data_IF_300845822667
#
_entry.id   IF_300845822667
#
_cell.length_a   1.000
_cell.length_b   1.000
_cell.length_c   1.000
_cell.angle_alpha   90.00
_cell.angle_beta   90.00
_cell.angle_gamma   90.00
#
_symmetry.space_group_name_H-M   'P 1'
#
loop_
_entity.id
_entity.type
_entity.pdbx_description
1 polymer ?
#
# COMPACT_ATOMS: atom_id res chain seq x y z
N UNK A 1 15.22 17.57 22.08
CA UNK A 1 15.44 15.82 22.58
C UNK A 1 13.85 15.59 22.31
N UNK A 2 13.85 14.58 21.56
CA UNK A 2 12.69 13.75 21.05
C UNK A 2 12.07 12.80 22.54
N UNK A 3 11.20 13.17 23.47
CA UNK A 3 10.96 12.30 24.18
C UNK A 3 8.88 12.28 23.74
N UNK A 4 8.35 11.23 23.65
CA UNK A 4 7.31 10.92 23.51
C UNK A 4 6.77 9.92 22.81
N UNK A 5 6.02 9.31 22.70
CA UNK A 5 5.06 8.07 21.93
C UNK A 5 4.55 8.73 20.29
N UNK A 6 4.42 8.00 19.13
CA UNK A 6 3.75 7.88 18.02
C UNK A 6 3.16 6.90 18.08
N UNK A 7 2.20 6.75 17.77
CA UNK A 7 0.75 5.86 17.11
C UNK A 7 0.64 5.98 15.97
N UNK A 8 1.25 4.57 15.40
CA UNK A 8 1.39 4.50 13.78
C UNK A 8 0.65 3.35 13.36
N UNK A 9 -0.46 4.11 12.35
CA UNK A 9 -1.18 2.53 11.43
C UNK A 9 -0.73 2.74 10.48
N UNK A 10 -0.65 1.43 9.57
CA UNK A 10 -0.20 1.29 8.02
C UNK A 10 -0.95 -0.01 7.59
N UNK A 11 -1.02 0.45 6.06
CA UNK A 11 -1.45 -1.08 5.51
C UNK A 11 -0.03 -1.53 5.42
N UNK A 12 -0.89 -3.39 5.38
CA UNK A 12 0.05 -4.73 5.25
C UNK A 12 1.27 -4.54 4.45
N UNK A 13 1.31 -4.14 3.35
CA UNK A 13 2.28 -4.03 2.36
C UNK A 13 3.48 -3.04 2.81
N UNK A 14 3.36 -2.15 3.56
CA UNK A 14 4.53 -1.10 4.34
C UNK A 14 5.15 -1.63 5.22
N UNK A 15 4.69 -2.72 5.81
CA UNK A 15 4.88 -3.96 6.98
C UNK A 15 6.50 -4.11 6.99
N UNK A 16 6.69 -5.46 5.66
CA UNK A 16 7.87 -5.88 6.17
C UNK A 16 9.64 -4.64 6.10
N UNK A 17 8.89 -4.04 5.09
CA UNK A 17 10.64 -2.80 4.30
C UNK A 17 10.08 -1.63 4.82
N UNK A 18 9.05 -0.78 4.12
CA UNK A 18 8.78 0.60 4.40
C UNK A 18 9.06 1.11 5.87
N UNK A 19 8.10 0.69 6.70
CA UNK A 19 7.88 1.35 8.14
C UNK A 19 9.14 0.67 8.86
N UNK A 20 9.98 0.06 8.77
CA UNK A 20 10.89 -0.59 9.84
C UNK A 20 12.08 0.24 9.31
N UNK A 21 12.58 0.78 8.14
CA UNK A 21 13.60 1.68 7.54
C UNK A 21 13.09 3.34 8.08
N UNK A 22 12.06 3.56 7.90
CA UNK A 22 11.60 4.52 8.44
C UNK A 22 12.01 4.76 9.98
N UNK A 23 11.32 3.93 10.27
CA UNK A 23 11.21 4.67 11.65
C UNK A 23 12.90 4.25 12.56
N UNK A 24 13.37 3.00 11.91
CA UNK A 24 14.78 2.89 12.38
C UNK A 24 15.56 4.24 11.89
N UNK A 25 15.27 5.09 11.32
CA UNK A 25 15.98 6.54 10.26
C UNK A 25 16.21 7.64 11.59
N UNK A 26 14.57 7.28 11.14
CA UNK A 26 14.11 8.36 12.36
C UNK A 26 14.58 8.15 13.95
N UNK A 27 14.85 7.03 14.65
CA UNK A 27 15.34 6.76 16.21
C UNK A 27 16.88 7.71 16.33
N UNK A 28 17.88 6.91 15.09
CA UNK A 28 19.00 6.95 14.87
C UNK A 28 19.05 8.62 14.44
N UNK A 29 18.35 9.51 14.48
CA UNK A 29 18.97 10.74 14.41
C UNK A 29 18.69 11.57 16.29
N UNK A 30 19.96 12.21 15.84
CA UNK A 30 20.25 13.04 17.20
C UNK A 30 18.90 13.49 18.12
N UNK A 31 19.12 13.30 19.31
CA UNK A 31 17.86 12.82 19.72
C UNK A 31 16.41 12.38 20.11
N UNK A 32 16.43 11.88 19.12
CA UNK A 32 15.68 10.73 18.98
C UNK A 32 15.07 9.51 19.48
N UNK A 33 16.60 8.98 20.03
CA UNK A 33 16.57 7.51 20.52
C UNK A 33 15.28 7.31 21.62
N UNK A 34 14.59 8.12 22.68
CA UNK A 34 13.76 8.04 23.47
C UNK A 34 12.48 7.63 22.97
N UNK A 35 12.24 7.99 21.85
CA UNK A 35 10.72 8.39 20.77
C UNK A 35 10.47 7.15 21.17
N UNK A 36 9.41 6.39 21.55
CA UNK A 36 8.52 5.66 21.52
C UNK A 36 7.41 5.11 20.56
N UNK A 37 7.19 4.21 20.13
CA UNK A 37 6.20 3.60 18.48
C UNK A 37 5.26 2.57 19.05
N UNK A 38 4.27 2.91 18.83
CA UNK A 38 2.97 1.56 18.76
C UNK A 38 2.50 1.62 16.99
N UNK A 39 2.47 -0.17 16.77
CA UNK A 39 2.16 0.18 15.64
C UNK A 39 0.52 -0.90 15.25
N UNK A 40 0.09 -0.45 14.20
CA UNK A 40 -1.04 -1.09 14.01
C UNK A 40 -0.86 -1.53 11.98
N UNK A 41 -1.51 -2.49 11.52
CA UNK A 41 -2.03 -2.90 10.19
C UNK A 41 -3.15 -2.91 10.22
N UNK A 42 -3.78 -2.75 9.15
CA UNK A 42 -5.01 -3.06 8.63
C UNK A 42 -5.53 -2.33 7.01
N UNK A 43 -6.82 -2.36 6.35
CA UNK A 43 -6.95 -2.00 5.65
C UNK A 43 -7.30 -0.21 5.68
N UNK A 44 -7.09 0.06 4.21
CA UNK A 44 -7.34 1.55 4.55
C UNK A 44 -8.38 2.44 5.39
N UNK A 45 -9.98 1.32 4.79
CA UNK A 45 -10.86 1.69 5.59
C UNK A 45 -11.13 1.74 7.14
N UNK A 46 -10.30 0.24 7.91
CA UNK A 46 -10.06 0.31 9.12
C UNK A 46 -9.31 1.73 9.83
N UNK A 47 -8.05 1.30 9.15
CA UNK A 47 -6.83 2.87 9.77
C UNK A 47 -7.44 4.06 9.51
N UNK A 48 -8.22 4.41 8.80
CA UNK A 48 -9.04 5.89 8.93
C UNK A 48 -9.91 5.65 9.59
N UNK A 49 -10.37 4.98 10.31
CA UNK A 49 -11.65 5.04 11.30
C UNK A 49 -11.19 5.23 12.15
N UNK A 50 -9.79 4.31 12.75
CA UNK A 50 -9.18 4.17 14.02
C UNK A 50 -8.56 5.86 13.99
N UNK A 51 -7.71 6.54 13.02
CA UNK A 51 -7.33 7.69 12.92
C UNK A 51 -8.31 8.60 13.46
N UNK A 52 -9.52 8.53 12.92
CA UNK A 52 -10.47 9.81 12.91
C UNK A 52 -11.03 9.46 14.96
N UNK A 53 -10.85 8.04 15.27
CA UNK A 53 -11.00 7.85 16.99
C UNK A 53 -10.04 7.60 17.33
N UNK A 54 -8.74 8.68 16.93
CA UNK A 54 -7.45 9.03 17.93
C UNK A 54 -6.42 7.82 17.90
N UNK A 55 -7.25 6.09 18.01
CA UNK A 55 -6.31 5.82 18.37
C UNK A 55 -4.92 5.79 17.49
N UNK A 56 -4.80 5.94 16.42
CA UNK A 56 -3.63 6.88 15.66
C UNK A 56 -3.21 7.88 15.69
N UNK A 57 -2.06 8.35 15.51
CA UNK A 57 -1.77 10.06 15.13
C UNK A 57 -1.18 10.01 14.02
N UNK A 58 -1.27 9.00 13.13
CA UNK A 58 -0.78 8.99 12.01
C UNK A 58 -1.16 7.58 11.36
N UNK A 59 -1.28 7.87 9.92
CA UNK A 59 -1.98 6.85 9.26
C UNK A 59 -0.92 6.59 8.16
N UNK A 60 -0.30 5.72 7.15
CA UNK A 60 0.15 5.34 6.25
C UNK A 60 -0.68 4.55 5.41
N UNK A 61 -1.74 5.26 3.87
CA UNK A 61 -2.98 4.17 3.15
C UNK A 61 -2.71 4.73 2.12
N UNK A 62 -3.81 4.32 1.42
CA UNK A 62 -3.93 4.79 0.27
C UNK A 62 -4.81 6.70 0.43
N UNK A 63 -5.50 6.65 -0.64
CA UNK A 63 -6.34 8.29 -0.14
C UNK A 63 -7.75 7.47 -0.09
N UNK A 64 -8.82 7.82 0.70
CA UNK A 64 -9.92 7.89 0.60
C UNK A 64 -11.01 8.74 0.31
N UNK A 65 -11.78 8.88 -0.60
CA UNK A 65 -12.76 10.27 -0.64
C UNK A 65 -13.64 10.31 0.48
N UNK A 66 -13.88 11.42 0.06
CA UNK A 66 -15.33 12.08 1.43
C UNK A 66 -14.84 12.08 3.08
N UNK A 67 -13.38 12.26 3.03
CA UNK A 67 -12.72 11.95 4.45
C UNK A 67 -12.37 13.13 4.58
N UNK A 68 -13.57 14.42 4.54
CA UNK A 68 -13.03 15.84 5.02
C UNK A 68 -12.17 16.54 6.40
N UNK A 69 -12.14 15.17 7.67
CA UNK A 69 -11.73 15.77 8.73
C UNK A 69 -10.09 15.30 8.84
N UNK A 70 -9.61 14.88 7.55
CA UNK A 70 -8.35 13.91 7.33
C UNK A 70 -7.55 14.73 6.01
N UNK A 71 -6.15 15.09 6.32
CA UNK A 71 -5.46 15.65 5.47
C UNK A 71 -4.29 14.56 4.96
N UNK A 72 -4.24 13.87 3.73
CA UNK A 72 -3.82 13.38 3.23
C UNK A 72 -2.00 13.75 2.51
N UNK A 73 -1.11 13.36 2.47
CA UNK A 73 -0.24 14.28 1.92
C UNK A 73 0.61 12.55 0.87
N UNK A 74 0.83 13.00 -0.02
CA UNK A 74 1.48 11.38 -0.75
C UNK A 74 3.17 11.72 -0.61
N UNK A 75 3.36 10.39 -0.30
CA UNK A 75 4.82 10.23 0.14
C UNK A 75 5.31 9.17 -0.55
N UNK A 76 4.85 8.04 -1.43
CA UNK A 76 5.94 7.53 -2.25
C UNK A 76 4.72 7.13 -3.44
N UNK A 77 5.18 6.95 -4.86
CA UNK A 77 4.50 6.21 -5.92
C UNK A 77 5.22 4.60 -5.44
N UNK A 78 3.67 4.03 -5.97
CA UNK A 78 3.68 2.49 -5.99
C UNK A 78 2.80 1.75 -7.20
N UNK A 79 4.17 1.04 -7.73
CA UNK A 79 3.53 0.48 -8.89
C UNK A 79 2.75 -0.51 -8.74
N UNK A 80 1.61 -0.78 -10.06
CA UNK A 80 0.49 -2.13 -9.74
C UNK A 80 1.54 -3.21 -10.83
N UNK A 81 1.31 -4.07 -10.25
CA UNK A 81 1.56 -5.34 -11.23
C UNK A 81 0.79 -6.38 -11.43
N UNK A 82 0.34 -7.10 -12.60
CA UNK A 82 0.15 -8.00 -12.54
C UNK A 82 0.61 -9.34 -12.35
N UNK A 83 0.32 -10.32 -11.16
CA UNK A 83 1.06 -11.37 -11.29
C UNK A 83 0.58 -12.72 -11.47
N UNK A 84 0.97 -13.67 -11.96
CA UNK A 84 0.84 -14.75 -12.74
C UNK A 84 1.69 -16.12 -12.06
N UNK A 85 1.11 -17.47 -12.20
CA UNK A 85 2.07 -17.95 -12.05
C UNK A 85 3.44 -18.49 -12.84
N UNK A 86 4.47 -18.88 -12.75
CA UNK A 86 5.23 -19.20 -14.24
C UNK A 86 4.98 -20.09 -15.38
N UNK A 87 3.77 -20.97 -15.21
CA UNK A 87 3.86 -21.86 -15.99
C UNK A 87 2.17 -20.97 -17.17
N UNK A 88 1.70 -20.14 -16.33
CA UNK A 88 0.65 -19.37 -16.87
C UNK A 88 1.15 -18.94 -18.50
N UNK A 89 -0.17 -18.98 -19.28
CA UNK A 89 -0.01 -18.43 -20.68
C UNK A 89 0.64 -17.00 -20.82
N UNK A 90 0.47 -16.02 -20.17
CA UNK A 90 0.47 -14.93 -19.91
C UNK A 90 2.05 -14.79 -19.42
N UNK A 91 2.92 -15.51 -18.85
CA UNK A 91 4.26 -15.70 -18.16
C UNK A 91 4.75 -15.71 -19.35
N UNK A 92 4.68 -15.78 -20.60
CA UNK A 92 5.69 -15.75 -21.37
C UNK A 92 5.76 -13.82 -22.18
N UNK A 93 4.79 -13.16 -21.65
CA UNK A 93 4.35 -12.14 -21.75
C UNK A 93 5.20 -10.72 -21.57
N UNK A 94 5.80 -9.33 -22.19
CA UNK A 94 6.63 -8.60 -21.26
C UNK A 94 5.87 -7.72 -20.30
N UNK A 95 4.50 -7.88 -20.97
CA UNK A 95 3.55 -6.77 -20.15
C UNK A 95 2.28 -7.20 -20.36
N UNK A 96 0.73 -6.44 -19.89
CA UNK A 96 -0.35 -7.31 -19.87
C UNK A 96 -1.12 -5.87 -20.39
N UNK A 97 -2.21 -6.34 -20.91
CA UNK A 97 -3.10 -5.38 -21.52
C UNK A 97 -4.37 -5.64 -20.38
N UNK A 98 -4.99 -4.54 -19.62
CA UNK A 98 -6.00 -5.53 -18.92
C UNK A 98 -7.60 -5.40 -19.47
N UNK A 99 -7.26 -5.13 -20.81
CA UNK A 99 -8.82 -5.30 -21.89
C UNK A 99 -8.79 -7.03 -22.29
N UNK A 100 -7.77 -7.56 -21.91
CA UNK A 100 -7.08 -9.12 -22.50
C UNK A 100 -7.25 -10.12 -20.98
N UNK A 101 -7.57 -9.57 -20.38
CA UNK A 101 -7.33 -10.61 -18.68
C UNK A 101 -8.79 -11.00 -17.84
N UNK A 102 -10.03 -10.45 -18.93
CA UNK A 102 -10.71 -10.97 -18.12
C UNK A 102 -11.32 -12.77 -17.86
N UNK A 103 -10.81 -13.46 -18.77
CA UNK A 103 -11.12 -14.91 -19.15
C UNK A 103 -10.69 -15.36 -17.97
N UNK A 104 -9.42 -15.21 -17.31
CA UNK A 104 -8.99 -15.50 -16.30
C UNK A 104 -9.26 -15.69 -14.79
N UNK A 105 -9.29 -16.51 -14.48
CA UNK A 105 -9.93 -16.31 -12.91
C UNK A 105 -8.80 -15.61 -12.18
N UNK A 106 -9.65 -14.94 -11.70
CA UNK A 106 -8.87 -13.37 -10.50
C UNK A 106 -9.27 -13.55 -9.40
N UNK A 107 -7.58 -13.34 -8.82
CA UNK A 107 -7.87 -13.13 -7.29
C UNK A 107 -8.00 -11.80 -6.64
N UNK A 108 -8.95 -11.09 -6.13
CA UNK A 108 -9.20 -9.53 -6.31
C UNK A 108 -9.03 -9.03 -4.09
N UNK A 109 -8.83 -7.97 -4.06
CA UNK A 109 -8.08 -7.57 -2.97
C UNK A 109 -9.88 -7.43 -2.19
N UNK A 110 -9.96 -7.73 -1.11
CA UNK A 110 -11.63 -6.82 -0.24
C UNK A 110 -11.95 -5.96 -0.35
N UNK A 111 -13.09 -5.92 -0.72
CA UNK A 111 -13.67 -4.12 -0.92
C UNK A 111 -13.45 -2.93 0.58
N UNK A 112 -13.27 -3.38 0.87
CA UNK A 112 -12.67 -2.71 2.32
C UNK A 112 -11.01 -1.86 2.29
N UNK A 113 -10.48 -2.54 1.01
CA UNK A 113 -9.28 -2.23 0.97
C UNK A 113 -9.00 -0.78 -0.48
N UNK A 114 -8.07 0.13 0.56
CA UNK A 114 -8.39 1.35 -0.87
C UNK A 114 -7.65 0.84 -2.02
N UNK A 115 -7.53 -0.34 -2.45
CA UNK A 115 -6.40 -0.44 -4.03
C UNK A 115 -7.41 -1.38 -4.22
N UNK A 116 -8.49 -1.96 -3.94
CA UNK A 116 -9.08 -2.68 -4.59
C UNK A 116 -10.22 -1.33 -5.44
N UNK A 117 -10.35 -0.51 -5.15
CA UNK A 117 -11.13 0.46 -5.49
C UNK A 117 -10.18 1.29 -6.82
N UNK A 118 -9.18 1.21 -6.94
CA UNK A 118 -8.39 1.23 -7.42
C UNK A 118 -8.49 0.27 -8.82
N UNK A 119 -7.78 -0.43 -8.51
CA UNK A 119 -8.04 -1.82 -9.38
C UNK A 119 -8.98 -1.76 -10.36
N UNK A 120 -10.76 -1.51 -9.60
CA UNK A 120 -11.69 -1.96 -10.26
C UNK A 120 -11.73 -0.87 -10.88
N UNK A 121 -11.06 1.17 -10.80
CA UNK A 121 -10.88 1.73 -11.58
C UNK A 121 -9.99 1.74 -13.19
N UNK A 122 -9.18 0.72 -13.00
CA UNK A 122 -8.44 -0.08 -13.92
C UNK A 122 -8.80 -0.87 -15.16
N UNK A 123 -9.89 -1.51 -14.59
CA UNK A 123 -10.42 -1.99 -15.10
C UNK A 123 -11.30 -1.86 -15.95
N UNK A 124 -12.54 -0.60 -15.52
CA UNK A 124 -12.99 0.07 -15.91
C UNK A 124 -12.42 1.41 -17.03
N UNK A 125 -11.55 1.24 -16.98
CA UNK A 125 -10.52 2.04 -18.31
C UNK A 125 -10.37 1.52 -19.39
N UNK A 126 -10.44 0.35 -19.41
CA UNK A 126 -9.96 -0.51 -20.24
C UNK A 126 -11.79 -0.99 -20.53
N UNK A 127 -12.99 -1.22 -20.55
CA UNK A 127 -14.03 -1.23 -20.25
C UNK A 127 -14.05 -2.68 -20.20
N UNK A 128 -13.45 -3.34 -19.31
CA UNK A 128 -13.67 -5.00 -18.74
C UNK A 128 -13.75 -4.93 -17.17
N UNK A 129 -14.03 -6.36 -17.08
CA UNK A 129 -14.42 -7.05 -15.97
C UNK A 129 -13.40 -8.10 -15.29
N UNK A 130 -12.72 -7.70 -14.41
CA UNK A 130 -12.29 -9.46 -13.99
C UNK A 130 -12.90 -10.17 -13.35
N UNK A 131 -12.71 -11.47 -13.72
CA UNK A 131 -13.30 -12.83 -13.46
C UNK A 131 -12.92 -13.00 -11.68
N UNK A 132 -13.62 -12.26 -11.09
CA UNK A 132 -13.36 -12.49 -9.64
C UNK A 132 -13.71 -13.56 -9.17
N UNK A 133 -12.73 -15.00 -8.32
CA UNK A 133 -12.91 -15.95 -8.01
C UNK A 133 -13.61 -15.91 -6.36
N UNK A 134 -12.31 -15.09 -5.74
CA UNK A 134 -12.21 -15.08 -4.38
C UNK A 134 -11.87 -13.63 -4.09
N UNK A 135 -12.07 -13.04 -2.62
CA UNK A 135 -11.11 -12.22 -2.38
C UNK A 135 -10.53 -11.82 -1.29
N UNK A 136 -9.52 -11.67 -0.72
CA UNK A 136 -8.26 -11.64 0.02
C UNK A 136 -7.68 -10.17 0.49
N UNK A 137 -7.51 -10.34 1.59
CA UNK A 137 -7.29 -8.81 2.29
C UNK A 137 -5.95 -8.55 1.97
N UNK A 138 -4.75 -9.66 2.29
CA UNK A 138 -3.36 -9.47 1.99
C UNK A 138 -2.48 -9.98 1.04
N UNK A 139 -1.66 -9.34 0.50
CA UNK A 139 -0.78 -9.10 -0.67
C UNK A 139 -0.10 -10.97 -0.29
N UNK A 140 0.47 -10.73 0.24
CA UNK A 140 1.14 -12.53 0.76
C UNK A 140 0.62 -13.58 0.13
N UNK A 141 -0.62 -13.25 1.10
CA UNK A 141 -1.51 -14.48 0.47
C UNK A 141 -2.39 -14.98 -0.43
N UNK A 142 -2.49 -13.47 -1.59
CA UNK A 142 -2.88 -13.67 -2.75
C UNK A 142 -1.70 -13.99 -3.44
N UNK A 143 -0.45 -13.69 -3.00
CA UNK A 143 0.57 -14.19 -4.15
C UNK A 143 0.70 -15.47 -3.73
N UNK A 144 0.53 -16.12 -2.54
CA UNK A 144 0.65 -17.88 -2.48
C UNK A 144 -0.26 -18.20 -3.25
N UNK A 145 -1.48 -17.88 -3.10
CA UNK A 145 -2.62 -18.55 -4.14
C UNK A 145 -2.64 -18.41 -5.73
N UNK A 146 -2.06 -17.43 -6.03
CA UNK A 146 -0.92 -17.40 -7.43
C UNK A 146 -0.13 -18.47 -7.88
N UNK A 147 0.70 -18.60 -6.90
CA UNK A 147 2.06 -19.39 -6.54
C UNK A 147 1.08 -20.62 -7.33
N UNK A 148 0.00 -21.74 -6.46
CA UNK A 148 -0.52 -22.51 -6.05
C UNK A 148 -1.58 -22.29 -7.72
N UNK A 149 -1.37 -22.06 -8.36
CA UNK A 149 -2.34 -21.92 -9.67
C UNK A 149 -3.69 -21.43 -9.87
N UNK A 150 -4.18 -21.23 -8.34
CA UNK A 150 -5.76 -20.77 -8.11
C UNK A 150 -5.93 -19.31 -9.11
N UNK A 151 -5.69 -18.35 -9.38
CA UNK A 151 -5.59 -17.56 -10.46
C UNK A 151 -4.79 -16.55 -10.46
N UNK A 152 -4.93 -15.45 -11.18
CA UNK A 152 -4.22 -14.64 -11.26
C UNK A 152 -4.77 -13.08 -10.48
N UNK A 153 -3.37 -12.31 -10.44
CA UNK A 153 -3.90 -11.02 -9.58
C UNK A 153 -3.24 -9.65 -9.94
N UNK A 154 -3.85 -8.36 -9.63
CA UNK A 154 -2.97 -7.01 -9.68
C UNK A 154 -2.50 -7.04 -7.80
N UNK A 155 -1.53 -6.72 -8.04
CA UNK A 155 -1.19 -6.52 -6.44
C UNK A 155 0.19 -5.13 -6.44
N UNK A 156 0.22 -4.61 -5.21
CA UNK A 156 1.79 -4.02 -5.70
C UNK A 156 3.36 -4.28 -6.03
N UNK A 157 3.92 -3.72 -6.40
CA UNK A 157 5.05 -4.43 -6.98
C UNK A 157 6.34 -4.19 -5.63
N UNK A 158 5.66 -5.47 -4.39
CA UNK A 158 6.55 -5.17 -3.02
C UNK A 158 7.65 -6.07 -3.15
N UNK A 159 8.81 -5.80 -2.79
CA UNK A 159 10.42 -7.08 -2.65
C UNK A 159 9.64 -7.99 -1.93
N UNK A 160 8.76 -8.94 -1.48
CA UNK A 160 7.91 -9.89 -0.76
C UNK A 160 7.56 -10.70 -2.07
N UNK A 161 7.52 -10.06 -3.06
CA UNK A 161 7.08 -10.81 -4.18
C UNK A 161 8.33 -11.66 -4.65
N UNK A 162 9.52 -11.53 -4.43
CA UNK A 162 10.45 -12.50 -5.00
C UNK A 162 10.82 -14.07 -4.35
N UNK A 163 9.91 -13.91 -3.33
CA UNK A 163 9.55 -14.63 -2.22
C UNK A 163 8.77 -16.14 -2.63
N UNK A 164 8.00 -15.45 -3.83
CA UNK A 164 6.40 -16.42 -3.81
C UNK A 164 7.16 -17.08 -5.72
N UNK A 165 6.82 -18.15 -5.95
CA UNK A 165 7.17 -18.98 -7.60
C UNK A 165 6.41 -17.98 -8.55
N UNK A 166 5.97 -16.77 -8.51
CA UNK A 166 5.32 -16.09 -9.71
C UNK A 166 6.20 -14.97 -10.82
N UNK A 167 5.33 -15.14 -12.02
CA UNK A 167 5.84 -14.03 -12.56
C UNK A 167 5.25 -12.73 -12.10
N UNK A 168 6.17 -11.72 -12.54
CA UNK A 168 5.66 -10.14 -12.19
C UNK A 168 5.28 -9.99 -13.59
N UNK A 169 4.39 -9.17 -14.50
CA UNK A 169 4.30 -8.82 -15.20
C UNK A 169 3.84 -6.56 -15.36
N UNK A 170 4.66 -6.37 -15.93
CA UNK A 170 3.89 -4.67 -16.07
C UNK A 170 2.55 -4.52 -16.46
N UNK A 171 1.72 -3.72 -16.19
CA UNK A 171 0.44 -3.13 -16.84
C UNK A 171 1.17 -2.60 -18.01
N UNK A 172 0.65 -2.51 -19.38
CA UNK A 172 0.99 -1.68 -20.29
C UNK A 172 -0.26 -1.28 -20.46
N UNK A 173 -1.64 -1.36 -20.74
CA UNK A 173 -2.96 -0.65 -20.27
C UNK A 173 -4.11 -1.23 -19.17
N UNK A 174 -4.44 -0.08 -18.63
CA UNK A 174 -4.58 0.94 -18.90
C UNK A 174 -3.09 1.43 -18.40
N UNK A 175 -2.62 2.81 -18.56
CA UNK A 175 -1.69 3.85 -18.13
C UNK A 175 -2.29 3.87 -16.53
N UNK A 176 -1.39 4.26 -15.59
CA UNK A 176 -1.87 4.14 -14.19
C UNK A 176 -0.35 4.72 -13.20
N UNK A 177 -0.82 5.60 -12.12
CA UNK A 177 -0.18 6.28 -11.03
C UNK A 177 -0.95 5.88 -9.32
N UNK A 178 -0.20 5.15 -9.11
CA UNK A 178 -0.65 5.16 -7.36
C UNK A 178 0.28 5.52 -6.58
N UNK A 179 -0.62 6.37 -5.68
CA UNK A 179 0.39 7.08 -4.45
C UNK A 179 -0.22 6.06 -3.01
N UNK A 180 1.04 6.11 -2.02
CA UNK A 180 0.83 6.10 -0.65
C UNK A 180 0.44 7.27 0.00
N UNK A 181 -0.26 7.59 1.17
CA UNK A 181 -0.13 8.19 1.65
C UNK A 181 -0.04 8.65 3.10
N UNK A 182 0.31 9.89 3.78
CA UNK A 182 0.48 10.00 4.92
C UNK A 182 -0.70 10.68 5.35
N UNK A 183 -1.63 10.02 6.29
CA UNK A 183 -2.62 10.77 7.03
C UNK A 183 -2.97 11.07 8.38
N UNK A 184 -3.28 12.17 8.46
CA UNK A 184 -3.40 12.60 9.85
C UNK A 184 -5.14 14.01 10.01
N UNK A 185 -5.23 14.10 11.23
CA UNK A 185 -6.54 14.48 11.47
C UNK A 185 -5.83 16.36 11.34
N UNK A 186 -6.59 16.56 10.43
CA UNK A 186 -7.00 18.34 10.30
C UNK A 186 -6.52 18.98 11.36
N UNK A 187 -7.41 19.43 12.25
CA UNK A 187 -7.83 20.18 13.11
C UNK A 187 -7.22 19.56 14.74
N UNK A 188 -6.67 18.38 14.90
CA UNK A 188 -6.06 17.77 15.98
C UNK A 188 -4.70 18.26 16.49
N UNK A 189 -4.05 18.54 17.62
CA UNK A 189 -3.01 19.11 17.87
C UNK A 189 -2.15 17.55 18.03
N UNK A 190 -1.09 17.96 17.43
CA UNK A 190 0.17 17.59 16.99
C UNK A 190 1.20 17.93 18.19
N UNK A 191 1.68 16.85 18.79
CA UNK A 191 3.26 17.04 19.70
C UNK A 191 3.93 17.60 19.10
N UNK A 192 5.06 17.82 19.64
CA UNK A 192 6.56 18.11 19.16
C UNK A 192 6.93 17.08 18.23
N UNK A 193 7.06 15.95 19.12
CA UNK A 193 7.66 14.60 18.65
C UNK A 193 6.73 14.37 17.41
N UNK A 194 5.17 14.74 17.42
CA UNK A 194 4.82 13.79 15.85
C UNK A 194 5.25 15.16 15.21
N UNK A 195 5.27 16.56 15.25
CA UNK A 195 5.75 17.36 14.46
C UNK A 195 6.69 16.81 13.54
N UNK A 196 7.99 16.85 14.41
CA UNK A 196 9.58 16.06 14.33
C UNK A 196 8.92 14.97 13.25
N UNK A 197 8.03 13.81 13.87
CA UNK A 197 8.37 12.71 12.99
C UNK A 197 7.48 13.06 11.63
N UNK A 198 6.76 13.51 11.35
CA UNK A 198 5.83 14.01 10.10
C UNK A 198 6.48 14.56 9.19
N UNK A 199 7.75 15.39 9.59
CA UNK A 199 8.32 16.19 8.96
C UNK A 199 9.87 15.22 8.59
N UNK A 200 10.00 14.11 9.34
CA UNK A 200 11.06 13.62 8.90
C UNK A 200 10.49 12.37 7.72
N UNK A 201 9.19 11.94 8.03
CA UNK A 201 8.56 11.35 6.86
C UNK A 201 8.84 11.86 5.52
N UNK A 202 8.46 13.17 5.21
CA UNK A 202 8.11 14.35 4.14
C UNK A 202 9.86 13.97 3.60
N UNK A 203 10.83 14.02 4.17
CA UNK A 203 12.15 14.53 3.65
C UNK A 203 12.74 12.87 3.38
N UNK A 204 12.51 11.46 4.20
CA UNK A 204 12.79 10.24 3.89
C UNK A 204 12.23 10.11 2.70
N UNK A 205 11.08 10.08 2.70
CA UNK A 205 10.47 9.59 1.09
C UNK A 205 10.84 10.41 -0.13
N UNK A 206 11.11 11.75 0.09
CA UNK A 206 11.37 12.30 -1.30
C UNK A 206 13.21 12.57 -1.70
N UNK A 207 13.77 11.87 -0.76
CA UNK A 207 15.19 11.62 -0.87
C UNK A 207 15.32 9.70 -1.17
N UNK A 208 14.55 8.82 -0.69
CA UNK A 208 14.23 7.53 -1.70
C UNK A 208 13.05 7.84 -2.51
N UNK A 209 12.34 8.84 -3.04
CA UNK A 209 11.95 9.26 -4.66
C UNK A 209 12.78 9.33 -5.72
N UNK A 210 13.83 9.87 -5.57
CA UNK A 210 14.70 10.31 -6.71
C UNK A 210 15.94 9.21 -6.54
N UNK A 211 15.87 7.92 -6.25
CA UNK A 211 16.54 6.32 -6.59
C UNK A 211 16.28 5.89 -7.42
#
# INVERSE_FOLDING_TARGET
IGTGSVELGYIFTLGPEFVPKLVNGFINEEGNSKVKFTFGQGTTSCLLKDLKSEKYDIVFSSIAKDEEEIEFAPIMEEELVVIVDKDHVLASKSSVDLAEISEYPFIAFGNKSGIRQIIDGLFKAVDNKPNIICEVEENNAIAGLVEVKYGISIVPKITALKYFNVKILPISNPQHKRYIYMATLKNKYQSPTMKMFKKYVEEFCRKNSLG
#
